data_IF_545191563809
#
_entry.id   IF_545191563809
#
_cell.length_a   1.000
_cell.length_b   1.000
_cell.length_c   1.000
_cell.angle_alpha   90.00
_cell.angle_beta   90.00
_cell.angle_gamma   90.00
#
_symmetry.space_group_name_H-M   'P 1'
#
loop_
_entity.id
_entity.type
_entity.pdbx_description
1 polymer ?
#
# COMPACT_ATOMS: atom_id res chain seq x y z
N UNK A 1 -13.46 16.55 8.62
CA UNK A 1 -12.60 15.75 8.30
C UNK A 1 -11.13 16.49 8.02
N UNK A 2 -10.64 15.67 8.89
CA UNK A 2 -8.77 16.47 9.02
C UNK A 2 -7.54 16.47 8.18
N UNK A 3 -6.83 17.37 7.82
CA UNK A 3 -5.77 17.76 7.22
C UNK A 3 -5.09 16.73 6.55
N UNK A 4 -4.91 15.64 7.86
CA UNK A 4 -3.96 14.40 7.97
C UNK A 4 -4.45 13.17 6.97
N UNK A 5 -6.02 13.17 6.78
CA UNK A 5 -5.88 12.30 6.14
C UNK A 5 -5.73 12.49 4.36
N UNK A 6 -5.72 13.33 4.25
CA UNK A 6 -5.14 14.47 2.90
C UNK A 6 -3.51 14.09 2.66
N UNK A 7 -2.84 14.53 3.18
CA UNK A 7 -1.47 14.47 3.97
C UNK A 7 -1.31 12.97 4.17
N UNK A 8 -1.65 11.95 4.32
CA UNK A 8 -1.54 10.32 4.41
C UNK A 8 -1.83 9.94 2.84
N UNK A 9 -2.71 10.24 2.45
CA UNK A 9 -3.77 9.98 1.26
C UNK A 9 -2.85 10.91 0.44
N UNK A 10 -1.72 11.70 -0.08
CA UNK A 10 -0.98 12.40 -0.73
C UNK A 10 0.56 11.27 -0.54
N UNK A 11 0.66 10.97 0.69
CA UNK A 11 1.83 10.65 0.71
C UNK A 11 1.87 8.99 0.58
N UNK A 12 1.14 8.24 0.15
CA UNK A 12 0.44 7.48 0.02
C UNK A 12 0.17 7.02 -1.53
N UNK A 13 -0.21 8.10 -2.27
CA UNK A 13 -0.08 8.13 -3.79
C UNK A 13 1.39 8.19 -4.69
N UNK A 14 2.12 9.10 -3.67
CA UNK A 14 3.33 9.66 -4.05
C UNK A 14 4.31 8.39 -4.08
N UNK A 15 4.19 7.99 -2.91
CA UNK A 15 5.27 6.07 -2.96
C UNK A 15 4.85 5.70 -3.77
N UNK A 16 3.32 5.01 -4.23
CA UNK A 16 2.48 4.15 -4.87
C UNK A 16 3.30 4.74 -6.56
N UNK A 17 3.72 5.95 -7.13
CA UNK A 17 4.00 6.74 -8.35
C UNK A 17 5.87 6.32 -7.79
N UNK A 18 6.13 6.70 -7.25
CA UNK A 18 7.57 6.45 -6.68
C UNK A 18 8.08 4.58 -7.58
N UNK A 19 7.47 3.98 -6.40
CA UNK A 19 7.87 2.82 -6.61
C UNK A 19 7.21 2.10 -7.95
N UNK A 20 6.57 2.57 -8.49
CA UNK A 20 5.83 2.20 -9.91
C UNK A 20 6.40 2.24 -11.25
N UNK A 21 7.45 4.00 -10.97
CA UNK A 21 8.41 3.78 -11.78
C UNK A 21 9.29 3.54 -11.37
N UNK A 22 10.19 3.26 -10.29
CA UNK A 22 10.95 2.17 -10.07
C UNK A 22 11.22 0.79 -10.59
N UNK A 23 9.53 0.32 -10.18
CA UNK A 23 9.90 -1.03 -10.94
C UNK A 23 10.06 -1.36 -12.03
N UNK A 24 9.45 -0.40 -12.92
CA UNK A 24 9.67 0.05 -14.73
C UNK A 24 10.94 -0.08 -15.16
N UNK A 25 11.57 1.01 -14.30
CA UNK A 25 13.03 1.51 -14.41
C UNK A 25 13.94 0.59 -14.19
N UNK A 26 13.85 -0.56 -13.30
CA UNK A 26 14.64 -1.47 -12.81
C UNK A 26 15.89 -2.17 -13.56
N UNK A 27 14.95 -2.90 -14.45
CA UNK A 27 15.53 -3.19 -15.95
C UNK A 27 16.49 -2.54 -16.58
N UNK A 28 16.34 -1.21 -16.94
CA UNK A 28 17.13 -0.08 -17.68
C UNK A 28 18.14 -0.25 -16.56
N UNK A 29 18.60 0.36 -15.73
CA UNK A 29 19.48 1.08 -14.84
C UNK A 29 20.33 0.08 -13.52
N UNK A 30 19.29 -0.90 -13.33
CA UNK A 30 20.11 -2.03 -12.49
C UNK A 30 20.20 -3.24 -12.89
N UNK A 31 21.36 -3.69 -13.27
CA UNK A 31 22.03 -4.71 -14.38
C UNK A 31 22.12 -6.07 -13.24
N UNK A 32 21.04 -6.35 -11.49
CA UNK A 32 21.19 -6.94 -11.10
C UNK A 32 22.30 -7.41 -10.21
N UNK A 33 23.60 -6.47 -10.40
CA UNK A 33 24.21 -6.38 -9.50
C UNK A 33 23.64 -5.82 -7.86
N UNK A 34 24.37 -6.56 -6.72
CA UNK A 34 24.21 -6.53 -5.69
C UNK A 34 24.44 -4.79 -4.85
N UNK A 35 23.95 -3.80 -5.73
CA UNK A 35 24.87 -2.66 -5.58
C UNK A 35 23.73 -1.05 -5.46
N UNK A 36 22.93 -1.42 -5.53
CA UNK A 36 21.40 0.12 -6.15
C UNK A 36 20.93 0.38 -4.14
N UNK A 37 21.53 1.22 -3.67
CA UNK A 37 21.40 1.45 -2.30
C UNK A 37 19.83 1.87 -2.35
N UNK A 38 19.49 2.34 -3.69
CA UNK A 38 18.21 2.59 -3.82
C UNK A 38 16.88 1.98 -3.22
N UNK A 39 16.79 0.38 -3.33
CA UNK A 39 15.74 -0.69 -2.69
C UNK A 39 15.20 -0.23 -1.84
N UNK A 40 16.79 0.01 -1.13
CA UNK A 40 16.81 -0.52 0.30
C UNK A 40 16.50 1.06 1.05
N UNK A 41 16.27 2.38 0.72
CA UNK A 41 15.73 3.72 1.00
C UNK A 41 14.47 3.19 0.61
N UNK A 42 14.39 3.12 -0.41
CA UNK A 42 12.58 2.86 -0.67
C UNK A 42 11.92 2.24 0.28
N UNK A 43 12.51 1.12 0.51
CA UNK A 43 11.68 0.19 1.76
C UNK A 43 11.55 1.40 2.92
N UNK A 44 12.62 1.86 3.12
CA UNK A 44 12.30 2.64 4.76
C UNK A 44 11.32 3.43 4.30
N UNK A 45 10.60 4.12 2.90
CA UNK A 45 9.87 5.21 3.03
C UNK A 45 8.36 4.31 2.56
N UNK A 46 8.50 2.59 2.04
CA UNK A 46 7.58 1.66 1.46
C UNK A 46 6.52 2.12 3.04
N UNK A 47 7.36 1.36 4.22
CA UNK A 47 6.79 0.73 5.52
C UNK A 47 5.49 1.69 5.83
N UNK A 48 5.86 3.05 5.72
CA UNK A 48 4.90 3.78 6.22
C UNK A 48 3.73 3.89 5.37
N UNK A 49 4.07 3.89 4.01
CA UNK A 49 2.71 3.90 3.14
C UNK A 49 1.49 2.40 3.26
N UNK A 50 2.78 1.38 4.01
CA UNK A 50 2.21 0.03 3.95
C UNK A 50 0.62 0.01 5.21
N UNK A 51 1.71 0.65 6.13
CA UNK A 51 0.85 0.89 7.54
C UNK A 51 -0.36 2.13 7.28
N UNK A 52 -0.33 2.59 6.60
CA UNK A 52 -1.40 3.80 6.54
C UNK A 52 -2.27 2.97 5.64
N UNK A 53 -2.01 1.97 4.66
CA UNK A 53 -2.80 1.76 3.79
C UNK A 53 -3.94 0.59 4.49
N UNK A 54 -2.99 -0.06 5.73
CA UNK A 54 -3.62 -1.47 6.66
C UNK A 54 -4.52 -0.09 7.39
N UNK A 55 -4.09 0.39 8.50
CA UNK A 55 -4.83 1.08 8.92
C UNK A 55 -6.40 2.01 8.75
N UNK A 56 -5.96 2.44 7.50
CA UNK A 56 -7.21 2.72 6.94
C UNK A 56 -8.35 1.97 6.11
N UNK A 57 -7.75 1.16 5.67
CA UNK A 57 -8.82 -0.04 5.34
C UNK A 57 -9.52 -1.01 6.34
N UNK A 58 -8.73 -1.17 6.96
CA UNK A 58 -9.47 -1.50 9.01
C UNK A 58 -10.20 -0.57 9.04
N UNK A 59 -9.97 0.74 9.24
CA UNK A 59 -10.66 1.85 9.60
C UNK A 59 -12.30 1.63 8.79
N UNK A 60 -12.13 1.10 7.65
CA UNK A 60 -13.33 1.58 6.69
C UNK A 60 -14.11 -0.07 7.26
N UNK A 61 -12.94 -1.31 7.35
CA UNK A 61 -14.01 -2.66 7.25
C UNK A 61 -14.42 -2.47 8.63
N UNK A 62 -14.23 -1.91 10.07
CA UNK A 62 -15.04 -1.53 10.71
C UNK A 62 -16.47 -0.68 10.69
N UNK A 63 -16.33 0.19 10.02
CA UNK A 63 -17.58 1.24 9.74
C UNK A 63 -17.97 0.96 8.60
N UNK A 64 -18.42 -0.75 8.06
CA UNK A 64 -19.59 -1.50 7.27
C UNK A 64 -20.38 -1.33 8.10
N UNK A 65 -20.71 -2.30 9.48
CA UNK A 65 -21.76 -2.09 10.48
C UNK A 65 -22.48 -1.14 11.37
N UNK A 66 -21.77 0.02 10.98
CA UNK A 66 -22.81 1.51 11.15
C UNK A 66 -23.76 2.24 10.28
N UNK A 67 -24.24 1.28 9.47
CA UNK A 67 -25.32 2.32 8.17
C UNK A 67 -26.38 1.28 7.47
N UNK A 68 -27.52 1.94 7.63
CA UNK A 68 -28.56 1.21 6.76
C UNK A 68 -28.86 0.62 5.47
N UNK A 69 -28.95 -1.11 5.57
CA UNK A 69 -29.21 -1.86 4.34
C UNK A 69 -29.80 -0.90 3.58
N UNK A 70 -28.86 -1.37 2.19
CA UNK A 70 -29.83 -1.00 0.65
C UNK A 70 -28.51 -1.38 -0.27
N UNK A 71 -29.06 -0.84 -1.58
CA UNK A 71 -28.33 -1.59 -2.71
C UNK A 71 -26.73 -1.47 -2.85
N UNK A 72 -26.53 -0.16 -2.57
CA UNK A 72 -25.44 0.26 -2.13
C UNK A 72 -24.32 -0.46 -1.29
N UNK A 73 -24.68 -1.29 -0.47
CA UNK A 73 -24.32 -2.08 1.01
C UNK A 73 -23.35 -3.13 -0.05
N UNK A 74 -23.93 -3.95 -0.57
CA UNK A 74 -22.92 -5.17 -1.71
C UNK A 74 -21.63 -4.69 -2.24
N UNK A 75 -21.86 -3.25 -3.26
CA UNK A 75 -20.72 -3.02 -3.56
C UNK A 75 -20.18 -2.50 -3.05
N UNK A 76 -20.28 -1.24 -1.57
CA UNK A 76 -19.36 -1.27 -0.71
C UNK A 76 -18.85 -2.48 0.01
N UNK A 77 -19.65 -3.11 0.37
CA UNK A 77 -18.88 -4.10 1.05
C UNK A 77 -17.74 -5.02 0.57
N UNK A 78 -18.09 -5.41 -0.95
CA UNK A 78 -17.15 -5.55 -1.60
C UNK A 78 -15.61 -5.09 -1.84
N UNK A 79 -16.03 -3.33 -2.16
CA UNK A 79 -14.50 -2.72 -2.54
C UNK A 79 -13.99 -2.43 -1.05
N UNK A 80 -14.63 -2.56 0.29
CA UNK A 80 -14.14 -2.35 1.34
C UNK A 80 -13.17 -3.38 2.05
N UNK A 81 -14.04 -4.43 1.65
CA UNK A 81 -13.37 -6.18 1.83
C UNK A 81 -11.89 -6.55 0.99
N UNK A 82 -12.49 -6.06 -0.48
CA UNK A 82 -10.91 -6.05 -1.09
C UNK A 82 -10.00 -5.09 -1.29
N UNK A 83 -10.01 -4.05 -0.23
CA UNK A 83 -8.86 -3.42 -0.33
C UNK A 83 -8.27 -3.60 1.06
N UNK A 84 -9.35 -4.30 2.25
CA UNK A 84 -8.76 -4.33 3.57
C UNK A 84 -7.80 -5.63 3.53
N UNK A 85 -8.45 -6.79 2.74
CA UNK A 85 -7.56 -8.12 2.39
C UNK A 85 -6.35 -7.81 1.59
N UNK A 86 -6.22 -7.07 0.74
CA UNK A 86 -5.24 -7.09 -0.07
C UNK A 86 -4.02 -5.54 0.48
N UNK A 87 -4.39 -5.18 1.17
CA UNK A 87 -3.53 -4.16 2.48
C UNK A 87 -2.93 -5.24 3.12
N UNK A 88 -3.92 -6.33 3.55
CA UNK A 88 -3.16 -7.07 5.27
C UNK A 88 -2.66 -8.03 4.07
N UNK A 89 -2.68 -9.00 3.08
CA UNK A 89 -1.72 -9.82 2.25
C UNK A 89 -0.47 -9.01 1.99
N UNK A 90 -0.36 -7.38 1.57
CA UNK A 90 0.58 -6.39 1.44
C UNK A 90 1.49 -6.36 2.33
N UNK A 91 1.12 -5.97 4.01
CA UNK A 91 1.54 -6.13 4.51
C UNK A 91 2.33 -7.05 5.34
N UNK A 92 1.80 -8.54 5.18
CA UNK A 92 2.19 -9.31 5.69
C UNK A 92 3.54 -9.89 4.96
N UNK A 93 3.02 -9.93 3.33
CA UNK A 93 4.66 -10.48 2.58
C UNK A 93 5.56 -9.23 2.71
N UNK A 94 5.20 -8.12 2.79
CA UNK A 94 6.19 -6.75 2.35
C UNK A 94 7.05 -6.96 3.45
N UNK A 95 6.22 -7.06 5.43
CA UNK A 95 7.14 -6.72 6.49
C UNK A 95 7.83 -8.46 6.79
N UNK A 96 6.94 -9.51 6.32
CA UNK A 96 7.93 -10.60 6.21
C UNK A 96 9.25 -10.44 5.09
N UNK A 97 9.35 -9.92 4.10
CA UNK A 97 10.57 -10.28 3.11
C UNK A 97 11.47 -8.88 3.74
N UNK A 98 11.15 -7.74 4.62
CA UNK A 98 11.95 -6.42 4.39
C UNK A 98 13.24 -7.25 5.68
N UNK A 99 11.51 -7.10 6.81
CA UNK A 99 12.91 -7.88 7.89
C UNK A 99 13.32 -9.56 7.80
N UNK A 100 12.59 -9.86 6.92
CA UNK A 100 13.80 -11.40 6.60
C UNK A 100 15.20 -10.82 5.82
N UNK A 101 15.17 -9.46 5.20
CA UNK A 101 16.27 -9.30 4.39
C UNK A 101 17.08 -8.43 5.54
N UNK A 102 16.85 -7.48 6.40
CA UNK A 102 17.85 -7.02 7.58
C UNK A 102 18.42 -8.24 8.58
N UNK A 103 17.49 -9.27 8.70
CA UNK A 103 18.33 -10.27 8.92
C UNK A 103 19.34 -11.36 8.58
N UNK A 104 19.57 -11.20 7.13
CA UNK A 104 19.93 -12.17 6.12
C UNK A 104 19.94 -13.53 5.82
N UNK A 105 17.87 -13.33 5.57
CA UNK A 105 17.36 -14.93 5.81
C UNK A 105 17.14 -14.50 4.08
N UNK A 106 17.06 -15.34 3.04
CA UNK A 106 16.36 -15.44 1.70
C UNK A 106 15.64 -15.94 2.21
N UNK A 107 14.68 -14.81 2.17
CA UNK A 107 12.71 -14.97 1.84
C UNK A 107 12.66 -14.90 0.08
N UNK A 108 12.01 -16.36 -0.70
CA UNK A 108 11.68 -16.31 -1.72
C UNK A 108 11.49 -15.18 -2.23
N UNK A 109 11.78 -14.95 -3.55
CA UNK A 109 11.52 -13.70 -4.91
C UNK A 109 10.06 -13.38 -4.55
N UNK A 110 9.78 -12.84 -3.62
CA UNK A 110 8.16 -12.17 -3.60
C UNK A 110 8.15 -10.70 -3.90
N UNK A 111 9.30 -9.76 -3.71
CA UNK A 111 9.44 -8.47 -4.34
C UNK A 111 8.76 -8.60 -5.56
N UNK A 112 9.13 -9.16 -6.85
CA UNK A 112 8.09 -9.25 -8.05
C UNK A 112 6.92 -8.87 -7.57
N UNK A 113 6.34 -9.87 -6.63
CA UNK A 113 4.39 -9.59 -6.82
C UNK A 113 3.97 -8.74 -5.60
N UNK A 114 5.43 -7.84 -4.56
CA UNK A 114 5.33 -7.07 -3.64
C UNK A 114 4.88 -5.44 -4.05
N UNK A 115 5.78 -5.41 -5.24
CA UNK A 115 6.18 -4.05 -6.06
C UNK A 115 4.76 -3.39 -6.45
N UNK A 116 4.00 -4.71 -7.06
CA UNK A 116 3.09 -4.00 -8.20
C UNK A 116 1.73 -4.01 -7.61
N UNK A 117 1.80 -5.11 -6.58
CA UNK A 117 0.48 -5.02 -5.36
C UNK A 117 0.64 -3.87 -4.44
N UNK A 118 1.98 -3.56 -4.09
CA UNK A 118 2.45 -2.02 -3.21
C UNK A 118 1.41 -0.95 -4.00
N UNK A 119 1.88 -0.97 -5.35
CA UNK A 119 1.57 0.29 -5.85
C UNK A 119 -0.20 0.32 -6.40
N UNK A 120 -0.53 -0.77 -6.84
CA UNK A 120 -2.24 -1.02 -6.69
C UNK A 120 -2.61 -0.43 -5.48
N UNK A 121 -2.17 -1.29 -4.37
CA UNK A 121 -3.27 -1.23 -2.65
C UNK A 121 -3.07 0.68 -2.16
N UNK A 122 -1.82 1.04 -2.48
CA UNK A 122 -1.61 2.17 -1.69
C UNK A 122 -1.75 2.74 -2.39
N UNK A 123 -1.67 2.98 -3.79
CA UNK A 123 -2.43 3.76 -4.62
C UNK A 123 -3.71 4.09 -4.16
N UNK A 124 -4.57 2.88 -4.29
CA UNK A 124 -5.89 3.01 -3.99
C UNK A 124 -6.33 3.42 -3.05
N UNK A 125 -5.90 2.90 -2.03
CA UNK A 125 -5.94 3.21 -0.40
C UNK A 125 -5.50 4.85 -0.28
N UNK A 126 -4.72 5.67 -1.01
CA UNK A 126 -4.19 7.08 -0.85
C UNK A 126 -5.23 7.95 -1.50
N UNK A 127 -5.64 7.29 -2.72
CA UNK A 127 -6.56 8.31 -3.59
C UNK A 127 -8.09 8.15 -2.81
N UNK A 128 -8.58 7.09 -2.15
CA UNK A 128 -9.49 7.06 -1.20
C UNK A 128 -9.63 8.24 0.26
N UNK A 129 -8.18 7.93 0.41
CA UNK A 129 -8.05 8.90 1.67
C UNK A 129 -8.43 10.33 1.57
N UNK A 130 -7.48 10.68 0.54
CA UNK A 130 -7.51 11.94 -0.18
C UNK A 130 -8.94 12.60 -0.65
N UNK A 131 -9.91 11.97 -1.56
CA UNK A 131 -11.12 12.28 -1.47
C UNK A 131 -12.25 12.06 -0.72
N UNK A 132 -11.89 11.20 0.61
CA UNK A 132 -12.76 11.64 1.99
C UNK A 132 -12.75 12.45 2.61
N UNK A 133 -11.74 13.44 2.34
CA UNK A 133 -11.34 14.52 3.01
C UNK A 133 -11.89 15.86 1.73
N UNK A 134 -12.19 15.20 0.92
CA UNK A 134 -13.58 16.59 -0.07
C UNK A 134 -14.85 16.71 0.33
N UNK A 135 -15.32 15.24 0.77
CA UNK A 135 -17.07 15.39 0.77
C UNK A 135 -17.61 15.93 2.08
N UNK A 136 -16.94 16.95 2.08
CA UNK A 136 -17.74 18.03 3.52
C UNK A 136 -18.65 18.50 2.98
#
# INVERSE_FOLDING_TARGET
MSIVQRILGAYSVVMAAVVGVLFFLTPVYDDGSTGYPTWVVVNWFMAPAVLIALAASFSWKLGLGKGEAGDGDLKRFIEVNTLFYSALVLALWYLSNWFGDMVGREVPLLWSFIDPLYVAVTGACGVRLWRSAGSG
#
